data_IF_490703728814
#
_entry.id   IF_490703728814
#
_cell.length_a   1.000
_cell.length_b   1.000
_cell.length_c   1.000
_cell.angle_alpha   90.00
_cell.angle_beta   90.00
_cell.angle_gamma   90.00
#
_symmetry.space_group_name_H-M   'P 1'
#
loop_
_entity.id
_entity.type
_entity.pdbx_description
1 polymer ?
#
# COMPACT_ATOMS: atom_id res chain seq x y z
N UNK A 1 -12.77 -7.72 -9.13
CA UNK A 1 -12.13 -7.78 -10.27
C UNK A 1 -10.77 -6.59 -9.10
N UNK A 2 -9.91 -6.18 -10.20
CA UNK A 2 -8.85 -5.26 -10.68
C UNK A 2 -9.29 -4.42 -11.14
N UNK A 3 -9.50 -3.27 -10.38
CA UNK A 3 -10.26 -2.02 -10.81
C UNK A 3 -9.05 -0.64 -11.34
N UNK A 4 -8.09 -0.80 -10.39
CA UNK A 4 -6.70 -0.39 -10.61
C UNK A 4 -5.55 -0.76 -10.69
N UNK A 5 -4.42 -0.30 -11.08
CA UNK A 5 -3.23 -1.25 -10.77
C UNK A 5 -2.50 -0.18 -10.65
N UNK A 6 -1.13 0.13 -9.68
CA UNK A 6 -0.49 0.82 -9.79
C UNK A 6 1.09 0.12 -9.72
N UNK A 7 2.23 0.28 -10.18
CA UNK A 7 3.70 -0.07 -9.71
C UNK A 7 4.84 1.24 -9.50
N UNK A 8 5.42 0.34 -8.39
CA UNK A 8 6.62 1.43 -8.02
C UNK A 8 7.96 0.50 -8.31
N UNK A 9 8.60 1.34 -9.15
CA UNK A 9 10.42 -0.02 -8.55
C UNK A 9 11.26 1.65 -8.39
N UNK A 10 12.22 1.63 -7.91
CA UNK A 10 12.87 2.22 -7.25
C UNK A 10 14.25 1.65 -5.88
N UNK A 11 15.15 2.78 -5.72
CA UNK A 11 15.90 2.42 -4.69
C UNK A 11 15.72 4.05 -3.55
N UNK A 12 15.86 3.04 -2.27
CA UNK A 12 15.62 4.18 -1.46
C UNK A 12 17.37 4.92 -1.07
N UNK A 13 17.36 6.18 -1.02
CA UNK A 13 18.50 6.71 -0.74
C UNK A 13 19.05 6.26 0.61
N UNK A 14 19.05 6.20 1.80
CA UNK A 14 18.88 6.12 2.63
C UNK A 14 18.64 4.48 3.52
N UNK A 15 19.44 4.06 4.04
CA UNK A 15 18.64 2.58 5.10
C UNK A 15 17.55 2.93 5.94
N UNK A 16 15.73 2.48 5.51
CA UNK A 16 14.74 2.67 6.29
C UNK A 16 14.35 2.13 7.08
N UNK A 17 13.56 1.77 7.90
CA UNK A 17 12.55 0.78 8.47
C UNK A 17 11.24 0.59 8.00
N UNK A 18 10.92 -0.70 7.81
CA UNK A 18 9.45 -1.15 6.92
C UNK A 18 8.19 -0.61 7.63
N UNK A 19 8.45 -0.30 9.13
CA UNK A 19 7.24 0.08 9.34
C UNK A 19 7.16 2.22 9.31
N UNK A 20 8.21 2.62 8.80
CA UNK A 20 8.51 4.41 8.37
C UNK A 20 7.84 4.54 7.01
N UNK A 21 7.00 3.34 6.10
CA UNK A 21 7.51 4.00 4.82
C UNK A 21 6.16 3.26 4.40
N UNK A 22 5.02 3.74 4.14
CA UNK A 22 3.53 3.70 3.81
C UNK A 22 3.12 3.77 2.24
N UNK A 23 2.15 3.07 2.24
CA UNK A 23 1.22 3.84 0.95
C UNK A 23 -0.26 4.07 1.60
N UNK A 24 -0.96 4.38 0.46
CA UNK A 24 -2.65 4.58 0.59
C UNK A 24 -3.17 5.81 0.02
N UNK A 25 -4.40 6.35 0.57
CA UNK A 25 -4.84 7.57 0.06
C UNK A 25 -4.51 8.76 1.60
N UNK A 26 -4.41 9.24 1.27
CA UNK A 26 -4.12 11.08 1.97
C UNK A 26 -5.08 11.64 1.32
N UNK A 27 -6.03 12.57 1.95
CA UNK A 27 -6.90 13.40 1.95
C UNK A 27 -6.28 14.57 2.06
N UNK A 28 -5.19 15.20 2.81
CA UNK A 28 -4.80 17.07 3.15
C UNK A 28 -5.12 17.85 3.48
N UNK A 29 -6.94 17.31 3.85
CA UNK A 29 -7.68 18.35 4.29
C UNK A 29 -8.53 17.62 4.98
N UNK A 30 -9.36 18.42 5.99
CA UNK A 30 -10.59 17.87 6.74
C UNK A 30 -11.90 17.69 5.57
N UNK A 31 -12.82 16.47 5.55
CA UNK A 31 -13.89 15.90 4.77
C UNK A 31 -14.53 17.18 4.95
N UNK A 32 -15.51 17.98 4.07
CA UNK A 32 -16.60 18.70 4.06
C UNK A 32 -17.45 17.37 4.45
N UNK A 33 -18.74 18.33 4.95
CA UNK A 33 -19.91 17.18 5.62
C UNK A 33 -19.91 15.87 6.11
N UNK A 34 -18.33 16.34 6.85
CA UNK A 34 -17.72 14.55 7.66
C UNK A 34 -18.63 13.64 7.60
N UNK A 35 -18.76 12.28 7.33
CA UNK A 35 -19.58 11.42 7.19
C UNK A 35 -19.94 11.53 8.73
N UNK A 36 -20.98 11.31 9.10
CA UNK A 36 -22.22 10.78 10.48
C UNK A 36 -21.04 9.91 11.11
N UNK A 37 -20.49 9.83 12.55
CA UNK A 37 -19.63 9.26 12.72
C UNK A 37 -19.84 7.75 13.13
N UNK A 38 -20.76 7.78 13.38
CA UNK A 38 -21.88 6.18 13.20
C UNK A 38 -21.44 5.77 11.81
N UNK A 39 -21.98 6.30 10.74
CA UNK A 39 -21.27 5.66 9.44
C UNK A 39 -20.28 4.88 9.19
N UNK A 40 -19.11 6.31 9.97
CA UNK A 40 -17.47 5.98 9.43
C UNK A 40 -16.85 4.85 11.04
N UNK A 41 -17.69 4.76 11.81
CA UNK A 41 -17.51 3.78 12.42
C UNK A 41 -17.83 2.41 12.37
N UNK A 42 -18.97 2.43 11.48
CA UNK A 42 -19.37 1.23 11.00
C UNK A 42 -18.73 0.60 9.96
N UNK A 43 -18.41 1.49 8.79
CA UNK A 43 -17.35 1.00 8.15
C UNK A 43 -15.83 0.52 8.53
N UNK A 44 -14.79 1.63 9.59
CA UNK A 44 -14.30 0.98 9.99
C UNK A 44 -14.12 -0.36 10.97
N UNK A 45 -15.79 -0.29 11.63
CA UNK A 45 -15.42 -2.09 12.53
C UNK A 45 -15.91 -2.95 11.57
N UNK A 46 -16.61 -2.65 10.00
CA UNK A 46 -16.09 -3.94 9.05
C UNK A 46 -14.63 -4.26 8.30
N UNK A 47 -14.22 -3.23 8.38
CA UNK A 47 -12.94 -3.12 7.86
C UNK A 47 -11.81 -3.58 8.89
N UNK A 48 -12.48 -3.56 10.06
CA UNK A 48 -11.04 -3.91 11.10
C UNK A 48 -10.99 -5.66 11.25
N UNK A 49 -11.94 -6.31 10.71
CA UNK A 49 -11.93 -7.72 10.83
C UNK A 49 -11.07 -8.60 9.10
N UNK A 50 -10.89 -7.28 8.48
CA UNK A 50 -10.69 -7.66 7.02
C UNK A 50 -8.86 -6.85 6.93
N UNK A 51 -8.50 -5.51 7.35
CA UNK A 51 -7.82 -5.02 7.46
C UNK A 51 -6.46 -5.70 8.61
N UNK A 52 -4.90 -5.27 7.88
CA UNK A 52 -4.01 -5.78 8.95
C UNK A 52 -4.28 -4.56 9.95
N UNK A 53 -3.39 -5.56 11.09
CA UNK A 53 -3.32 -4.40 12.85
C UNK A 53 -2.16 -2.80 12.12
N UNK A 54 -1.85 -3.31 11.15
CA UNK A 54 -0.57 -1.90 10.62
C UNK A 54 -1.00 -1.57 10.01
N UNK A 55 -2.75 -1.32 9.30
CA UNK A 55 -3.52 -0.65 8.91
C UNK A 55 -3.45 0.63 9.73
N UNK A 56 -3.14 2.13 9.04
CA UNK A 56 -3.53 3.41 9.90
C UNK A 56 -4.76 3.52 8.84
N UNK A 57 -5.74 4.04 9.73
CA UNK A 57 -7.11 4.97 9.13
C UNK A 57 -7.38 5.98 10.23
N UNK A 58 -7.47 7.23 9.75
CA UNK A 58 -7.87 8.23 10.76
C UNK A 58 -8.75 9.13 9.45
N UNK A 59 -10.56 8.78 9.78
CA UNK A 59 -11.34 9.39 8.69
C UNK A 59 -11.93 10.56 9.34
N UNK A 60 -11.48 10.59 10.26
CA UNK A 60 -12.38 11.80 11.74
C UNK A 60 -11.61 13.36 11.72
N UNK A 61 -10.12 12.85 11.41
CA UNK A 61 -8.81 13.98 12.03
C UNK A 61 -8.53 15.24 10.72
N UNK A 62 -7.73 15.97 11.06
CA UNK A 62 -8.28 17.07 10.25
C UNK A 62 -7.15 16.74 9.11
N UNK A 63 -6.07 15.64 9.02
CA UNK A 63 -5.54 15.49 7.91
C UNK A 63 -6.49 13.84 7.53
N UNK A 64 -6.89 13.68 7.19
CA UNK A 64 -7.50 12.24 7.02
C UNK A 64 -7.12 11.34 6.27
N UNK A 65 -6.83 9.75 6.59
CA UNK A 65 -5.47 9.24 5.80
C UNK A 65 -6.17 7.36 6.06
N UNK A 66 -5.36 6.35 5.05
CA UNK A 66 -6.02 5.37 4.62
C UNK A 66 -5.20 4.78 4.12
N UNK A 67 -4.25 4.35 5.75
CA UNK A 67 -2.66 4.07 4.37
C UNK A 67 -2.03 2.67 5.45
N UNK A 68 -0.94 1.97 4.56
CA UNK A 68 -0.41 1.01 5.24
C UNK A 68 0.61 0.78 4.72
N UNK A 69 1.74 0.00 6.05
CA UNK A 69 2.93 -0.83 4.88
C UNK A 69 3.10 -0.64 4.00
N UNK A 70 3.70 0.02 3.09
CA UNK A 70 4.54 -0.46 1.94
C UNK A 70 4.48 -1.78 1.29
N UNK A 71 5.49 -2.62 2.15
CA UNK A 71 5.21 -3.83 2.06
C UNK A 71 3.88 -5.19 2.46
N UNK A 72 3.76 -4.88 3.76
CA UNK A 72 2.37 -5.29 3.68
C UNK A 72 0.88 -5.52 2.73
N UNK A 73 0.79 -4.09 1.83
CA UNK A 73 -0.05 -3.85 1.29
C UNK A 73 -0.17 -4.23 -0.67
N UNK A 74 1.13 -4.15 -0.95
CA UNK A 74 1.63 -5.03 -1.87
C UNK A 74 1.66 -6.05 -2.61
N UNK A 75 0.83 -6.28 -3.26
CA UNK A 75 0.05 -7.90 -4.15
C UNK A 75 1.37 -8.87 -4.75
N UNK A 76 2.41 -7.98 -4.81
CA UNK A 76 3.68 -8.18 -5.48
C UNK A 76 5.29 -7.67 -4.73
N UNK A 77 6.11 -8.21 -4.58
CA UNK A 77 7.07 -7.70 -3.77
C UNK A 77 8.51 -8.70 -4.54
N UNK A 78 9.05 -7.54 -4.96
CA UNK A 78 10.95 -8.09 -5.48
C UNK A 78 11.94 -7.00 -4.84
N UNK A 79 12.75 -7.86 -4.69
CA UNK A 79 14.15 -7.11 -4.02
C UNK A 79 15.10 -7.20 -5.21
N UNK A 80 16.08 -6.77 -5.84
CA UNK A 80 17.00 -6.77 -6.83
C UNK A 80 18.02 -6.02 -6.54
N UNK A 81 19.41 -6.53 -6.68
CA UNK A 81 20.56 -5.44 -6.71
C UNK A 81 20.36 -4.68 -7.47
N UNK A 82 21.00 -3.58 -7.51
CA UNK A 82 21.51 -2.27 -8.14
C UNK A 82 21.66 -2.88 -9.59
N UNK A 83 22.72 -3.68 -9.85
CA UNK A 83 23.31 -4.25 -11.58
C UNK A 83 21.59 -4.34 -11.69
N UNK A 84 21.07 -5.17 -11.56
CA UNK A 84 19.90 -5.18 -12.49
C UNK A 84 19.25 -4.24 -12.81
N UNK A 85 18.94 -3.27 -12.56
CA UNK A 85 18.37 -1.87 -13.12
C UNK A 85 19.18 -1.60 -14.15
N UNK A 86 20.55 -2.00 -13.93
CA UNK A 86 21.09 -1.36 -15.34
C UNK A 86 21.12 -2.89 -16.63
N UNK A 87 20.92 -3.57 -16.05
CA UNK A 87 20.52 -4.39 -17.30
C UNK A 87 19.44 -3.92 -17.59
N UNK A 88 18.10 -3.59 -17.28
CA UNK A 88 16.46 -3.33 -17.30
C UNK A 88 16.74 -1.64 -18.50
N UNK A 89 15.99 -1.75 -19.39
CA UNK A 89 15.86 -0.20 -19.96
C UNK A 89 15.03 0.68 -18.84
N UNK A 90 14.69 1.91 -18.92
CA UNK A 90 14.35 3.28 -18.52
C UNK A 90 12.55 2.77 -18.10
N UNK A 91 12.44 2.24 -18.57
CA UNK A 91 10.95 2.08 -18.83
C UNK A 91 10.63 1.15 -18.49
N UNK A 92 11.24 -0.10 -18.25
CA UNK A 92 11.11 -1.63 -18.25
C UNK A 92 10.73 -2.27 -16.59
N UNK A 93 9.98 -2.94 -15.89
CA UNK A 93 10.19 -3.61 -14.74
C UNK A 93 10.80 -4.44 -14.10
N UNK A 94 11.54 -4.31 -13.48
CA UNK A 94 12.41 -6.00 -13.25
C UNK A 94 11.50 -7.00 -13.21
N UNK A 95 11.51 -7.64 -13.18
CA UNK A 95 11.12 -9.35 -13.37
C UNK A 95 8.87 -9.12 -13.28
N UNK A 96 9.21 -8.45 -14.62
CA UNK A 96 7.49 -8.48 -15.11
C UNK A 96 7.32 -10.03 -15.79
N UNK A 97 6.39 -10.17 -16.38
CA UNK A 97 6.10 -11.54 -16.67
C UNK A 97 4.97 -11.45 -17.88
N UNK A 98 5.15 -12.58 -18.69
CA UNK A 98 4.38 -12.57 -20.04
C UNK A 98 3.16 -11.72 -19.95
N UNK A 99 2.37 -11.08 -18.65
CA UNK A 99 1.06 -10.72 -18.37
C UNK A 99 0.94 -9.34 -17.82
N UNK A 100 2.12 -8.95 -17.72
CA UNK A 100 2.26 -7.62 -16.84
C UNK A 100 2.60 -7.92 -15.51
N UNK A 101 2.68 -8.76 -14.73
CA UNK A 101 3.22 -9.07 -13.48
C UNK A 101 4.07 -8.77 -13.07
N UNK A 102 4.65 -8.66 -11.95
CA UNK A 102 5.67 -8.67 -11.34
C UNK A 102 5.95 -9.71 -10.59
N UNK A 103 6.58 -10.82 -10.95
CA UNK A 103 7.08 -12.40 -10.56
C UNK A 103 7.54 -11.70 -8.50
N UNK A 104 7.37 -12.34 -7.61
CA UNK A 104 7.68 -11.92 -6.10
C UNK A 104 8.75 -12.74 -6.45
N UNK A 105 9.79 -12.29 -5.06
CA UNK A 105 10.89 -12.36 -5.79
C UNK A 105 11.69 -11.78 -3.96
N UNK A 106 11.73 -12.39 -2.87
CA UNK A 106 11.94 -11.72 -1.59
C UNK A 106 13.94 -12.62 -1.11
N UNK A 107 14.31 -13.38 -1.78
CA UNK A 107 15.56 -14.40 -1.88
C UNK A 107 16.70 -13.15 -1.24
N UNK A 108 16.37 -12.03 -1.57
CA UNK A 108 17.41 -10.82 -1.46
C UNK A 108 17.50 -10.33 0.50
N UNK A 109 16.07 -10.59 0.89
CA UNK A 109 15.86 -10.33 2.37
C UNK A 109 17.04 -11.41 3.40
N UNK A 110 17.01 -12.66 2.56
CA UNK A 110 17.32 -13.68 3.57
C UNK A 110 17.42 -13.80 4.74
N UNK A 111 15.96 -13.61 4.95
CA UNK A 111 15.13 -14.38 6.54
C UNK A 111 14.37 -15.14 5.81
N UNK A 112 14.73 -16.56 6.25
CA UNK A 112 13.71 -17.87 5.99
C UNK A 112 12.18 -17.86 6.83
N UNK A 113 12.19 -16.81 7.91
CA UNK A 113 11.00 -16.53 8.46
C UNK A 113 9.98 -16.18 7.77
N UNK A 114 10.74 -15.34 6.59
CA UNK A 114 9.30 -14.31 5.75
C UNK A 114 9.03 -15.57 4.72
N UNK A 115 7.51 -15.90 4.57
CA UNK A 115 7.19 -16.69 3.63
C UNK A 115 7.63 -16.14 2.01
N UNK A 116 7.90 -16.99 0.96
CA UNK A 116 8.10 -16.47 -0.24
C UNK A 116 6.98 -16.07 -1.51
N UNK A 117 5.65 -16.44 -0.77
CA UNK A 117 4.27 -16.06 -1.45
C UNK A 117 3.50 -15.07 -1.00
N UNK A 118 3.61 -14.47 -1.84
CA UNK A 118 2.43 -13.15 -1.58
C UNK A 118 2.03 -13.15 -0.86
N UNK A 119 0.79 -13.78 -0.30
CA UNK A 119 -0.36 -14.03 0.91
C UNK A 119 0.04 -14.39 1.89
N UNK A 120 1.21 -14.87 1.96
CA UNK A 120 2.09 -15.14 3.40
C UNK A 120 2.94 -14.05 3.67
N UNK A 121 4.11 -13.38 2.72
CA UNK A 121 4.52 -12.58 3.18
C UNK A 121 3.41 -11.08 3.27
N UNK A 122 2.54 -11.16 3.34
CA UNK A 122 1.53 -9.71 3.80
C UNK A 122 0.83 -10.30 5.06
N UNK A 123 0.25 -11.43 5.04
CA UNK A 123 0.25 -11.69 6.52
C UNK A 123 1.31 -11.72 7.78
N UNK A 124 3.05 -11.62 7.14
CA UNK A 124 3.94 -11.73 8.01
C UNK A 124 3.99 -10.55 8.00
N UNK A 125 4.11 -9.73 7.66
CA UNK A 125 4.26 -7.72 7.52
C UNK A 125 2.91 -7.36 7.83
N UNK A 126 1.85 -7.87 8.36
CA UNK A 126 0.73 -7.48 9.07
C UNK A 126 1.12 -7.61 10.39
N UNK A 127 2.02 -7.98 10.90
CA UNK A 127 2.48 -7.60 12.18
C UNK A 127 3.61 -6.33 12.61
N UNK A 128 3.35 -5.56 13.77
CA UNK A 128 4.28 -4.43 13.31
C UNK A 128 5.75 -4.71 14.17
N UNK A 129 5.74 -5.72 14.75
CA UNK A 129 7.10 -6.20 15.27
C UNK A 129 8.06 -6.96 13.85
N UNK A 130 7.69 -7.29 12.58
CA UNK A 130 8.07 -7.71 12.03
C UNK A 130 8.52 -6.77 10.77
N UNK A 131 7.70 -5.39 11.05
CA UNK A 131 8.23 -4.49 9.81
C UNK A 131 9.38 -4.17 10.67
N UNK A 132 9.52 -3.98 11.79
CA UNK A 132 10.56 -2.90 12.84
C UNK A 132 11.78 -3.67 12.61
N UNK A 133 11.75 -4.73 12.72
CA UNK A 133 13.13 -6.28 12.14
C UNK A 133 13.44 -5.29 10.61
N UNK A 134 12.78 -5.16 10.07
CA UNK A 134 13.18 -5.11 8.44
C UNK A 134 13.42 -4.00 8.15
N UNK A 135 14.36 -3.60 6.84
CA UNK A 135 14.93 -2.25 7.11
C UNK A 135 14.87 -2.42 5.07
N UNK A 136 14.15 -1.11 4.44
CA UNK A 136 14.87 -1.03 2.86
C UNK A 136 16.28 -0.41 3.06
N UNK A 137 17.72 -1.22 2.41
CA UNK A 137 18.35 -1.03 2.20
C UNK A 137 18.77 -0.47 0.88
N UNK A 138 19.78 0.73 1.16
CA UNK A 138 19.81 1.80 0.20
C UNK A 138 20.63 0.97 -0.67
N UNK A 139 21.54 -0.20 -1.04
CA UNK A 139 21.88 -0.74 -2.36
C UNK A 139 21.30 -2.20 -2.85
N UNK A 140 19.86 -1.88 -2.91
CA UNK A 140 18.66 -2.98 -3.50
C UNK A 140 17.82 -2.01 -4.21
N UNK A 141 17.27 -2.30 -5.35
CA UNK A 141 16.04 -2.10 -6.01
C UNK A 141 15.19 -3.04 -5.26
N UNK A 142 13.49 -2.29 -5.56
CA UNK A 142 12.50 -2.58 -4.88
C UNK A 142 11.78 -2.38 -5.73
N UNK A 143 10.77 -3.66 -6.13
CA UNK A 143 9.31 -3.40 -7.05
C UNK A 143 8.21 -3.74 -5.99
N UNK A 144 7.47 -2.58 -6.42
CA UNK A 144 6.06 -2.99 -5.47
C UNK A 144 5.28 -2.81 -6.18
N UNK A 145 4.17 -3.81 -6.65
CA UNK A 145 3.11 -4.03 -7.57
C UNK A 145 1.62 -3.90 -6.74
N UNK A 146 0.90 -3.20 -6.77
CA UNK A 146 -0.53 -2.95 -6.29
C UNK A 146 -1.51 -3.24 -6.84
N UNK A 147 -2.43 -3.62 -6.11
CA UNK A 147 -3.98 -3.55 -6.61
C UNK A 147 -5.04 -3.17 -5.83
N UNK A 148 -5.79 -2.06 -5.67
CA UNK A 148 -6.74 -1.61 -4.89
C UNK A 148 -8.17 -2.65 -4.80
N UNK A 149 -9.20 -2.98 -3.96
CA UNK A 149 -10.15 -3.75 -4.01
C UNK A 149 -11.04 -2.66 -2.90
N UNK A 150 -10.51 -2.13 -2.26
CA UNK A 150 -11.38 -1.23 -1.61
C UNK A 150 -11.86 0.33 -1.61
N UNK A 151 -10.94 0.77 -2.49
CA UNK A 151 -10.90 2.39 -3.54
C UNK A 151 -11.76 1.88 -5.09
N UNK A 152 -12.24 3.01 -5.31
CA UNK A 152 -12.59 2.50 -6.96
C UNK A 152 -12.94 3.76 -7.27
N UNK A 153 -11.33 4.59 -8.04
CA UNK A 153 -11.08 6.26 -8.74
C UNK A 153 -12.19 6.62 -9.65
N UNK A 154 -12.65 5.00 -10.71
CA UNK A 154 -13.78 6.12 -11.14
C UNK A 154 -15.13 6.05 -10.85
N UNK A 155 -15.41 5.89 -9.75
CA UNK A 155 -16.73 5.75 -8.86
C UNK A 155 -16.51 6.59 -7.43
N UNK A 156 -15.26 6.67 -7.21
CA UNK A 156 -14.95 7.85 -5.90
C UNK A 156 -15.64 6.96 -4.73
N UNK A 157 -15.68 5.82 -4.85
CA UNK A 157 -16.13 5.49 -3.92
C UNK A 157 -15.03 4.61 -3.04
N UNK A 158 -15.08 4.29 -1.63
CA UNK A 158 -14.84 3.38 -1.04
C UNK A 158 -15.80 1.76 -0.96
N UNK A 159 -15.27 0.95 -1.35
CA UNK A 159 -15.70 -0.51 -1.58
C UNK A 159 -15.30 -1.47 -0.22
N UNK A 160 -16.16 -1.09 0.80
CA UNK A 160 -15.96 -2.02 2.21
C UNK A 160 -16.20 -3.64 1.97
N UNK A 161 -17.11 -3.20 1.63
CA UNK A 161 -18.02 -5.35 1.19
C UNK A 161 -18.70 -4.97 -0.53
N UNK A 162 -19.13 -6.20 -0.50
CA UNK A 162 -19.98 -6.09 -1.78
C UNK A 162 -21.83 -5.21 -1.97
N UNK A 163 -21.79 -5.33 0.04
CA UNK A 163 -23.25 -4.55 0.09
C UNK A 163 -22.80 -3.58 0.92
N UNK A 164 -22.01 -2.92 1.15
CA UNK A 164 -21.46 -2.08 1.95
C UNK A 164 -20.36 -0.87 1.04
N UNK A 165 -20.72 0.22 0.72
CA UNK A 165 -20.00 1.19 -0.14
C UNK A 165 -20.38 2.50 0.40
N UNK A 166 -19.21 3.55 0.29
CA UNK A 166 -19.46 4.77 0.81
C UNK A 166 -19.12 5.74 -0.72
N UNK A 167 -19.76 6.18 -0.83
CA UNK A 167 -19.87 7.29 -1.77
C UNK A 167 -18.96 8.68 -0.93
N UNK A 168 -17.52 8.57 -1.66
CA UNK A 168 -16.56 9.68 -0.81
C UNK A 168 -16.69 11.38 -1.76
N UNK A 169 -17.36 11.43 -2.87
CA UNK A 169 -17.60 12.82 -3.26
C UNK A 169 -18.40 13.96 -2.73
N UNK A 170 -19.28 13.60 -2.03
CA UNK A 170 -19.95 14.62 -0.62
C UNK A 170 -18.55 15.08 -0.08
N UNK A 171 -17.95 14.20 0.00
CA UNK A 171 -16.76 14.74 1.40
C UNK A 171 -15.56 15.35 1.08
N UNK A 172 -15.16 15.70 -0.09
CA UNK A 172 -13.92 15.96 -0.23
C UNK A 172 -13.34 17.29 -1.09
N UNK A 173 -15.14 18.30 -0.73
CA UNK A 173 -14.58 19.60 -0.85
C UNK A 173 -13.80 20.50 -2.22
N UNK A 174 -13.95 19.54 -3.06
CA UNK A 174 -13.90 19.70 -4.56
C UNK A 174 -11.59 19.56 -4.60
N UNK A 175 -11.29 19.09 -3.65
CA UNK A 175 -10.04 18.61 -3.47
C UNK A 175 -9.92 16.81 -4.17
N UNK A 176 -8.68 16.96 -4.83
CA UNK A 176 -8.13 15.83 -5.41
C UNK A 176 -7.96 14.80 -4.29
N UNK A 177 -7.99 13.34 -4.12
CA UNK A 177 -7.23 12.54 -3.50
C UNK A 177 -5.95 11.84 -4.21
N UNK A 178 -5.44 12.21 -3.04
CA UNK A 178 -3.48 12.23 -3.41
C UNK A 178 -3.50 10.25 -3.30
N UNK A 179 -3.01 9.80 -3.98
CA UNK A 179 -2.45 8.16 -3.86
C UNK A 179 -0.82 8.55 -3.48
N UNK A 180 -0.59 8.19 -2.04
CA UNK A 180 0.52 8.04 -2.00
C UNK A 180 1.52 6.42 -2.13
N UNK A 181 1.95 6.68 -3.36
CA UNK A 181 2.71 5.26 -3.54
C UNK A 181 3.87 4.74 -2.87
N UNK A 182 4.62 6.40 -1.85
CA UNK A 182 5.69 5.46 -1.62
C UNK A 182 5.77 6.91 -0.07
N UNK A 183 5.67 6.86 0.90
CA UNK A 183 5.71 7.80 1.57
C UNK A 183 6.14 7.92 3.05
N UNK A 184 7.21 8.53 3.50
CA UNK A 184 7.43 8.10 5.18
C UNK A 184 7.05 8.66 5.51
N UNK A 185 6.91 8.03 6.91
CA UNK A 185 5.91 8.63 8.15
C UNK A 185 6.83 9.25 9.13
N UNK A 186 6.39 10.34 9.18
CA UNK A 186 7.03 11.60 10.08
C UNK A 186 7.05 10.78 11.87
#
# INVERSE_FOLDING_TARGET
>A
SRQYQWTVQGSFRRRTRYDRVVTGQDFARPFRNAPASALVKRALDLLGSRLPRTFECDLLGEEPRFEHPLVAGCQHFRVDTLSAMDECGPDELIGEDETGQIVEDTTLLNDPSIPSDPEGRRKHFAHKSNLERMHFEADRVYTFDFYSNFFSPVRHRLEVTPFFSVDLVPYFNGYPIFMAMVKHKW
#
